data_IF_380700997640
#
_entry.id   IF_380700997640
#
_cell.length_a   1.000
_cell.length_b   1.000
_cell.length_c   1.000
_cell.angle_alpha   90.00
_cell.angle_beta   90.00
_cell.angle_gamma   90.00
#
_symmetry.space_group_name_H-M   'P 1'
#
loop_
_entity.id
_entity.type
_entity.pdbx_description
1 polymer ?
#
# COMPACT_ATOMS: atom_id res chain seq x y z
N UNK A 1 -11.64 -3.10 21.38
CA UNK A 1 -10.70 -2.69 20.88
C UNK A 1 -10.66 -2.50 19.79
N UNK A 2 -11.10 -3.57 18.27
CA UNK A 2 -11.59 -3.16 16.95
C UNK A 2 -11.87 -1.75 16.80
N UNK A 3 -13.32 -1.33 17.29
CA UNK A 3 -13.98 0.17 17.31
C UNK A 3 -13.03 1.16 17.44
N UNK A 4 -12.10 0.91 18.79
CA UNK A 4 -11.15 2.38 19.00
C UNK A 4 -10.16 1.99 18.30
N UNK A 5 -9.44 0.81 17.80
CA UNK A 5 -8.75 1.14 16.80
C UNK A 5 -9.25 1.84 15.05
N UNK A 6 -10.14 1.45 14.22
CA UNK A 6 -10.82 2.21 13.35
C UNK A 6 -11.05 3.04 13.34
N UNK A 7 -11.79 3.85 14.67
CA UNK A 7 -11.41 5.02 14.97
C UNK A 7 -10.27 5.92 14.75
N UNK A 8 -9.15 5.22 15.53
CA UNK A 8 -7.78 5.83 15.51
C UNK A 8 -7.44 6.17 14.01
N UNK A 9 -7.44 4.78 13.22
CA UNK A 9 -7.25 4.66 11.76
C UNK A 9 -8.36 5.85 10.68
N UNK A 10 -9.55 6.15 11.53
CA UNK A 10 -10.43 7.04 10.95
C UNK A 10 -9.78 8.55 10.82
N UNK A 11 -9.06 8.71 12.15
CA UNK A 11 -8.43 10.23 12.71
C UNK A 11 -7.38 10.42 11.40
N UNK A 12 -6.65 9.34 11.34
CA UNK A 12 -5.47 9.77 10.49
C UNK A 12 -5.45 10.43 9.34
N UNK A 13 -6.90 9.70 8.85
CA UNK A 13 -7.51 9.84 7.18
C UNK A 13 -7.40 11.43 6.68
N UNK A 14 -6.63 12.17 5.68
CA UNK A 14 -6.79 13.10 5.00
C UNK A 14 -8.39 14.11 4.95
N UNK A 15 -8.31 15.06 4.60
CA UNK A 15 -9.47 15.70 4.85
C UNK A 15 -10.12 15.54 3.41
N UNK A 16 -11.54 15.47 3.59
CA UNK A 16 -12.65 15.33 2.48
C UNK A 16 -11.78 16.38 1.25
N UNK A 17 -11.40 17.39 1.18
CA UNK A 17 -10.67 18.04 0.29
C UNK A 17 -9.60 17.63 -0.38
N UNK A 18 -8.64 16.72 0.26
CA UNK A 18 -7.85 16.34 0.15
C UNK A 18 -8.03 14.77 -1.02
N UNK A 19 -9.07 13.85 -0.12
CA UNK A 19 -9.66 12.56 -1.05
C UNK A 19 -10.70 13.39 -2.40
N UNK A 20 -11.38 14.23 -2.48
CA UNK A 20 -11.75 14.35 -3.58
C UNK A 20 -10.64 14.83 -4.82
N UNK A 21 -9.91 15.47 -4.11
CA UNK A 21 -8.86 15.95 -5.21
C UNK A 21 -8.72 14.63 -5.28
N UNK A 22 -8.04 13.57 -4.79
CA UNK A 22 -7.12 12.68 -5.18
C UNK A 22 -8.05 11.56 -5.83
N UNK A 23 -9.20 11.50 -5.71
CA UNK A 23 -10.23 10.54 -6.61
C UNK A 23 -10.63 11.80 -8.19
N UNK A 24 -10.96 12.88 -8.25
CA UNK A 24 -10.31 13.44 -9.14
C UNK A 24 -9.16 13.12 -10.17
N UNK A 25 -7.88 13.11 -9.85
CA UNK A 25 -6.90 12.83 -9.76
C UNK A 25 -6.49 11.38 -10.64
N UNK A 26 -7.41 10.52 -9.83
CA UNK A 26 -7.49 9.35 -10.37
C UNK A 26 -8.30 9.14 -12.07
N UNK A 27 -9.56 9.67 -12.07
CA UNK A 27 -10.43 10.23 -13.01
C UNK A 27 -9.68 11.14 -14.24
N UNK A 28 -8.86 11.84 -13.60
CA UNK A 28 -7.71 12.43 -14.48
C UNK A 28 -7.04 11.31 -15.74
N UNK A 29 -6.48 11.16 -14.48
CA UNK A 29 -5.43 9.67 -15.53
C UNK A 29 -6.03 8.59 -16.42
N UNK A 30 -7.37 8.80 -15.80
CA UNK A 30 -8.19 7.25 -16.16
C UNK A 30 -8.51 7.54 -17.81
N UNK A 31 -9.42 8.52 -17.84
CA UNK A 31 -10.20 9.57 -19.02
C UNK A 31 -10.20 11.28 -18.65
N UNK A 32 -8.71 11.48 -19.07
CA UNK A 32 -8.93 13.61 -19.03
C UNK A 32 -10.27 14.23 -18.88
N UNK A 33 -10.79 13.47 -20.52
CA UNK A 33 -11.62 14.70 -21.07
C UNK A 33 -13.08 14.57 -20.03
N UNK A 34 -13.18 13.73 -19.09
CA UNK A 34 -14.37 13.65 -18.53
C UNK A 34 -14.82 14.01 -17.17
N UNK A 35 -13.21 14.79 -16.65
CA UNK A 35 -12.92 15.57 -15.21
C UNK A 35 -13.90 16.33 -14.71
N UNK A 36 -14.66 16.98 -15.99
CA UNK A 36 -15.52 18.10 -15.28
C UNK A 36 -17.17 17.37 -15.47
N UNK A 37 -17.38 16.62 -16.32
CA UNK A 37 -18.67 15.81 -15.86
C UNK A 37 -19.26 14.88 -15.35
N UNK A 38 -18.06 15.02 -13.93
CA UNK A 38 -18.36 14.31 -12.41
C UNK A 38 -18.18 15.38 -11.14
N UNK A 39 -18.85 14.93 -10.42
CA UNK A 39 -18.73 15.63 -9.11
C UNK A 39 -18.39 14.68 -8.41
N UNK A 40 -17.47 14.82 -7.66
CA UNK A 40 -17.30 14.13 -5.78
C UNK A 40 -17.30 14.48 -4.72
N UNK A 41 -17.62 13.97 -3.57
CA UNK A 41 -17.64 14.28 -2.13
C UNK A 41 -17.81 13.01 -1.13
N UNK A 42 -17.16 13.68 -0.34
CA UNK A 42 -16.90 12.60 0.53
C UNK A 42 -18.00 13.29 1.43
N UNK A 43 -18.90 12.26 2.33
CA UNK A 43 -19.72 12.15 2.82
C UNK A 43 -19.42 11.06 3.90
N UNK A 44 -19.95 11.59 5.22
CA UNK A 44 -19.91 10.79 6.60
C UNK A 44 -20.45 9.84 6.96
N UNK A 45 -19.96 8.36 7.64
CA UNK A 45 -20.65 6.79 7.16
C UNK A 45 -22.30 7.57 8.14
N UNK A 46 -22.74 7.87 8.50
CA UNK A 46 -24.03 8.07 9.17
C UNK A 46 -24.77 8.34 8.12
N UNK A 47 -24.33 8.95 6.87
CA UNK A 47 -25.16 9.08 5.74
C UNK A 47 -25.50 7.72 4.89
N UNK A 48 -24.47 6.81 5.78
CA UNK A 48 -24.37 5.42 4.34
C UNK A 48 -25.33 4.40 5.40
N UNK A 49 -25.78 5.23 6.94
CA UNK A 49 -26.49 4.12 7.67
C UNK A 49 -25.43 3.30 8.79
N UNK A 50 -24.19 4.07 8.82
CA UNK A 50 -23.19 3.73 9.82
C UNK A 50 -22.04 2.59 9.37
N UNK A 51 -21.94 2.46 7.60
CA UNK A 51 -21.39 1.18 7.02
C UNK A 51 -20.32 2.43 6.15
N UNK A 52 -19.70 1.75 5.47
CA UNK A 52 -18.90 2.71 4.55
C UNK A 52 -19.82 2.18 3.10
N UNK A 53 -19.83 3.72 2.17
CA UNK A 53 -20.51 3.15 1.37
C UNK A 53 -19.68 4.21 0.17
N UNK A 54 -20.40 4.29 -1.29
CA UNK A 54 -20.67 4.82 -2.53
C UNK A 54 -22.07 5.52 -2.63
N UNK A 55 -22.59 6.18 -3.22
CA UNK A 55 -23.58 6.51 -3.73
C UNK A 55 -23.65 7.53 -5.75
N UNK A 56 -24.02 6.98 -6.38
CA UNK A 56 -23.84 7.36 -7.61
C UNK A 56 -25.34 8.20 -7.92
N UNK A 57 -25.60 9.56 -8.28
CA UNK A 57 -26.72 10.24 -9.02
C UNK A 57 -26.24 10.72 -10.12
N UNK A 58 -27.58 11.77 -10.56
CA UNK A 58 -27.46 12.52 -11.60
C UNK A 58 -27.18 13.85 -10.88
N UNK A 59 -26.27 14.14 -11.57
CA UNK A 59 -26.20 15.79 -11.17
C UNK A 59 -27.45 16.70 -11.84
N UNK A 60 -27.64 17.71 -11.19
CA UNK A 60 -29.07 18.82 -11.57
C UNK A 60 -28.20 19.48 -12.39
N UNK A 61 -28.73 19.58 -13.49
CA UNK A 61 -27.97 20.16 -14.89
C UNK A 61 -28.50 21.50 -14.61
N UNK A 62 -27.86 22.30 -14.57
CA UNK A 62 -27.73 24.29 -14.50
C UNK A 62 -27.35 24.47 -15.93
N UNK A 63 -26.50 23.70 -16.84
CA UNK A 63 -25.89 24.28 -17.84
C UNK A 63 -25.48 22.99 -18.76
N UNK A 64 -24.95 23.31 -20.07
CA UNK A 64 -24.78 22.14 -20.79
C UNK A 64 -23.03 21.51 -20.59
N UNK A 65 -22.42 22.44 -19.58
CA UNK A 65 -21.00 22.24 -19.66
C UNK A 65 -21.23 22.01 -18.01
N UNK A 66 -21.99 21.48 -17.00
CA UNK A 66 -22.02 21.15 -15.81
C UNK A 66 -21.72 19.66 -15.84
N UNK A 67 -21.34 19.27 -14.32
CA UNK A 67 -21.11 17.76 -13.91
C UNK A 67 -22.53 17.01 -14.47
N UNK A 68 -22.17 16.09 -14.74
CA UNK A 68 -23.79 15.08 -15.54
C UNK A 68 -24.08 13.82 -14.26
N UNK A 69 -22.81 13.08 -13.69
CA UNK A 69 -22.73 12.30 -12.38
C UNK A 69 -21.92 12.90 -11.00
N UNK A 70 -23.15 12.96 -9.85
CA UNK A 70 -22.22 12.94 -8.52
C UNK A 70 -21.83 11.69 -7.94
N UNK A 71 -20.45 11.71 -7.69
CA UNK A 71 -20.19 10.19 -6.63
C UNK A 71 -19.96 10.60 -5.29
N UNK A 72 -20.80 9.97 -4.67
CA UNK A 72 -20.25 10.47 -3.10
C UNK A 72 -20.05 9.04 -2.47
N UNK A 73 -19.14 9.47 -1.52
CA UNK A 73 -18.43 8.03 -0.76
C UNK A 73 -17.63 8.28 0.25
N UNK A 74 -18.01 7.53 1.76
CA UNK A 74 -17.13 7.76 2.75
C UNK A 74 -15.80 7.92 2.90
N UNK A 75 -15.02 7.31 1.62
CA UNK A 75 -13.25 7.60 1.55
C UNK A 75 -13.23 7.93 -0.19
N UNK A 76 -12.19 8.25 -0.69
CA UNK A 76 -11.63 8.26 -1.89
C UNK A 76 -11.61 6.96 -2.37
N UNK A 77 -11.41 5.92 -2.15
CA UNK A 77 -11.11 4.76 -2.51
C UNK A 77 -12.99 4.46 -2.79
N UNK A 78 -13.86 4.52 -1.83
CA UNK A 78 -14.76 4.47 -2.33
C UNK A 78 -16.04 5.51 -3.38
N UNK A 79 -15.31 6.77 -3.09
CA UNK A 79 -15.89 7.41 -4.68
C UNK A 79 -15.22 7.07 -5.79
N UNK A 80 -13.94 6.08 -6.07
CA UNK A 80 -12.91 5.51 -6.89
C UNK A 80 -13.54 4.09 -7.21
N UNK A 81 -14.40 4.11 -6.51
CA UNK A 81 -15.21 2.71 -6.61
C UNK A 81 -16.44 2.78 -7.48
N UNK A 82 -16.61 3.56 -7.03
CA UNK A 82 -18.41 3.99 -7.18
C UNK A 82 -18.03 4.65 -8.82
N UNK A 83 -16.91 5.17 -9.03
CA UNK A 83 -16.93 5.96 -10.54
C UNK A 83 -16.17 4.16 -11.19
N UNK A 84 -15.93 3.12 -10.70
CA UNK A 84 -15.55 2.09 -11.40
C UNK A 84 -16.56 1.18 -11.56
N UNK A 85 -17.48 1.41 -10.57
CA UNK A 85 -19.15 0.75 -10.78
C UNK A 85 -19.90 1.35 -12.02
N UNK A 86 -19.55 2.73 -12.02
CA UNK A 86 -20.86 3.53 -13.20
C UNK A 86 -19.83 2.90 -14.57
N UNK A 87 -18.69 3.16 -14.89
CA UNK A 87 -17.96 2.65 -15.59
C UNK A 87 -18.19 1.15 -16.57
N UNK A 88 -18.13 0.65 -15.44
CA UNK A 88 -18.42 -0.82 -15.68
C UNK A 88 -19.93 -0.91 -16.15
N UNK A 89 -20.91 -0.56 -15.52
CA UNK A 89 -22.16 -1.38 -15.48
C UNK A 89 -23.42 -0.09 -16.34
N UNK A 90 -22.44 1.25 -16.23
CA UNK A 90 -23.40 2.07 -17.06
C UNK A 90 -22.80 2.55 -18.39
N UNK A 91 -21.71 1.82 -18.37
CA UNK A 91 -21.08 2.35 -19.69
C UNK A 91 -20.00 1.34 -20.36
N UNK A 92 -20.44 0.10 -19.70
CA UNK A 92 -19.86 -1.15 -20.81
C UNK A 92 -18.44 -0.91 -20.78
N UNK A 93 -17.78 -0.27 -19.32
CA UNK A 93 -16.29 -0.11 -19.28
C UNK A 93 -15.28 -1.15 -18.98
N UNK A 94 -14.12 -1.31 -19.26
CA UNK A 94 -13.37 -2.35 -18.04
C UNK A 94 -11.98 -1.76 -17.51
N UNK A 95 -11.49 -1.82 -16.55
CA UNK A 95 -10.27 -1.80 -16.30
C UNK A 95 -9.67 -3.13 -15.78
N UNK A 96 -8.30 -3.41 -16.49
CA UNK A 96 -7.42 -4.46 -15.92
C UNK A 96 -5.83 -3.71 -16.18
N UNK A 97 -5.02 -4.66 -15.24
CA UNK A 97 -3.34 -4.74 -15.48
C UNK A 97 -3.02 -4.51 -17.22
N UNK A 98 -2.19 -3.21 -17.98
CA UNK A 98 -1.76 -3.51 -18.99
C UNK A 98 -1.53 -5.25 -19.64
N UNK A 99 -0.91 -5.55 -18.84
CA UNK A 99 -0.39 -6.82 -19.69
C UNK A 99 -1.89 -7.89 -19.63
N UNK A 100 -3.26 -7.65 -19.58
CA UNK A 100 -4.37 -8.15 -19.24
C UNK A 100 -5.57 -7.50 -20.09
N UNK A 101 -5.22 -6.82 -20.49
CA UNK A 101 -5.96 -5.73 -21.50
C UNK A 101 -6.22 -4.49 -21.24
N UNK A 102 -5.57 -3.92 -20.09
CA UNK A 102 -5.20 -2.49 -19.76
C UNK A 102 -7.09 -1.86 -19.66
N UNK A 103 -7.06 -0.47 -20.08
CA UNK A 103 -8.40 0.01 -19.32
C UNK A 103 -8.86 0.08 -21.02
N UNK A 104 -9.98 -0.14 -20.95
CA UNK A 104 -10.97 -0.07 -22.29
C UNK A 104 -12.22 0.84 -21.54
N UNK A 105 -12.08 2.18 -22.39
CA UNK A 105 -13.00 3.20 -22.17
C UNK A 105 -13.41 3.58 -23.33
N UNK A 106 -13.19 3.17 -24.60
CA UNK A 106 -14.01 3.62 -25.50
C UNK A 106 -15.61 3.76 -25.59
N UNK A 107 -16.34 2.76 -24.88
CA UNK A 107 -17.85 2.61 -25.03
C UNK A 107 -18.02 3.40 -23.77
N UNK A 108 -17.44 4.66 -23.12
CA UNK A 108 -17.76 5.65 -22.27
C UNK A 108 -18.28 6.69 -23.43
N UNK A 109 -19.53 7.01 -23.27
CA UNK A 109 -19.89 8.28 -23.67
C UNK A 109 -19.17 9.60 -23.48
N UNK A 110 -19.47 10.50 -24.91
CA UNK A 110 -18.96 11.65 -24.26
C UNK A 110 -19.10 12.97 -23.59
N UNK A 111 -18.69 13.54 -22.94
CA UNK A 111 -19.21 14.34 -22.09
C UNK A 111 -20.34 15.30 -22.65
N UNK A 112 -21.81 15.51 -22.29
CA UNK A 112 -23.11 15.78 -21.69
C UNK A 112 -24.05 14.66 -22.75
N UNK A 113 -23.24 13.22 -22.97
CA UNK A 113 -24.21 12.10 -23.27
C UNK A 113 -24.35 11.05 -22.37
N UNK A 114 -23.76 10.98 -21.10
CA UNK A 114 -23.04 10.43 -20.17
C UNK A 114 -24.57 9.38 -19.40
N UNK A 115 -24.67 8.04 -19.42
CA UNK A 115 -26.29 7.73 -19.07
C UNK A 115 -26.19 8.01 -17.82
N UNK A 116 -27.93 8.41 -17.81
CA UNK A 116 -28.58 8.62 -16.43
C UNK A 116 -28.43 7.33 -15.50
N UNK A 117 -28.16 7.29 -14.01
CA UNK A 117 -28.95 6.94 -13.42
C UNK A 117 -30.45 6.68 -13.16
N UNK A 118 -30.71 5.72 -12.24
CA UNK A 118 -32.43 5.63 -11.71
C UNK A 118 -32.52 7.04 -11.16
N UNK A 119 -33.72 7.45 -11.11
CA UNK A 119 -34.29 8.62 -10.22
C UNK A 119 -33.66 9.07 -8.74
N UNK A 120 -33.87 8.09 -8.29
CA UNK A 120 -33.43 7.30 -6.72
C UNK A 120 -32.00 7.47 -6.24
N UNK A 121 -31.50 7.38 -7.54
CA UNK A 121 -29.85 7.34 -7.48
C UNK A 121 -29.28 5.72 -6.68
N UNK A 122 -28.52 5.54 -6.92
CA UNK A 122 -27.49 4.11 -6.33
C UNK A 122 -26.68 4.23 -5.35
N UNK A 123 -26.88 3.36 -4.14
CA UNK A 123 -26.12 3.61 -3.19
C UNK A 123 -25.68 1.97 -2.75
N UNK A 124 -24.16 1.76 -2.80
CA UNK A 124 -23.74 0.70 -2.09
C UNK A 124 -22.81 0.39 -1.36
N UNK A 125 -23.24 -0.34 -0.35
CA UNK A 125 -22.68 -0.04 0.74
C UNK A 125 -21.43 -1.64 0.89
N UNK A 126 -20.25 -1.11 1.39
CA UNK A 126 -19.07 -1.82 1.59
C UNK A 126 -19.61 -3.37 2.25
N UNK A 127 -19.21 -4.41 1.74
CA UNK A 127 -19.82 -5.83 2.64
C UNK A 127 -18.96 -5.87 3.89
N UNK A 128 -17.89 -5.58 3.60
CA UNK A 128 -16.45 -6.01 5.16
C UNK A 128 -15.73 -4.56 4.89
N UNK A 129 -15.62 -4.03 6.20
CA UNK A 129 -14.92 -2.82 6.79
C UNK A 129 -13.28 -2.69 5.78
N UNK A 130 -12.90 -4.02 5.30
CA UNK A 130 -11.70 -3.96 5.24
C UNK A 130 -11.38 -4.92 3.71
N UNK A 131 -11.13 -4.69 2.90
CA UNK A 131 -10.58 -5.23 1.28
C UNK A 131 -9.10 -5.12 1.04
N UNK A 132 -8.58 -6.30 1.62
CA UNK A 132 -7.00 -6.35 1.57
C UNK A 132 -6.56 -6.67 0.30
N UNK A 133 -5.14 -6.22 0.05
CA UNK A 133 -4.57 -6.31 -1.49
C UNK A 133 -3.06 -7.11 -1.05
N UNK A 134 -2.35 -7.54 -2.04
CA UNK A 134 -1.08 -8.25 -1.98
C UNK A 134 -0.61 -9.44 -1.00
N UNK A 135 0.58 -10.43 -1.64
CA UNK A 135 1.16 -11.38 -0.67
C UNK A 135 2.17 -10.26 -0.45
N UNK A 136 3.44 -10.91 0.63
CA UNK A 136 4.78 -10.64 0.71
C UNK A 136 5.87 -10.79 -0.47
N UNK A 137 5.22 -12.06 -1.01
CA UNK A 137 6.19 -12.68 -2.24
C UNK A 137 5.90 -11.58 -3.44
N UNK A 138 4.43 -11.19 -3.67
CA UNK A 138 4.44 -9.74 -4.96
C UNK A 138 5.61 -8.85 -5.02
N UNK A 139 5.95 -8.83 -4.14
CA UNK A 139 7.16 -7.85 -3.98
C UNK A 139 8.21 -7.92 -4.76
N UNK A 140 8.87 -9.38 -4.31
CA UNK A 140 9.76 -9.82 -5.24
C UNK A 140 9.29 -10.09 -6.89
N UNK A 141 8.33 -10.88 -6.95
CA UNK A 141 7.81 -11.66 -8.02
C UNK A 141 7.36 -10.58 -9.24
N UNK A 142 7.07 -9.50 -8.63
CA UNK A 142 5.92 -8.62 -9.59
C UNK A 142 6.76 -6.96 -9.92
N UNK A 143 6.89 -6.74 -8.41
CA UNK A 143 7.18 -5.31 -8.24
C UNK A 143 8.30 -4.87 -8.07
N UNK A 144 9.42 -5.37 -8.02
CA UNK A 144 11.17 -5.27 -7.73
C UNK A 144 11.65 -4.64 -8.65
N UNK A 145 11.10 -4.03 -10.13
CA UNK A 145 11.07 -3.76 -10.64
C UNK A 145 10.69 -2.24 -11.60
N UNK A 146 9.27 -2.13 -10.61
CA UNK A 146 8.16 -0.91 -10.41
C UNK A 146 9.25 0.09 -10.25
N UNK A 147 8.70 1.28 -11.17
CA UNK A 147 9.32 2.37 -11.21
C UNK A 147 8.16 3.15 -10.08
N UNK A 148 8.10 4.54 -10.08
CA UNK A 148 6.66 5.46 -9.47
C UNK A 148 5.39 5.09 -10.58
N UNK A 149 5.79 5.37 -12.07
CA UNK A 149 4.98 5.76 -12.72
C UNK A 149 4.04 4.24 -12.73
N UNK A 150 4.47 2.79 -12.73
CA UNK A 150 3.75 1.85 -12.48
C UNK A 150 3.15 1.47 -10.98
N UNK A 151 3.73 2.19 -10.04
CA UNK A 151 3.48 1.90 -8.66
C UNK A 151 2.13 2.53 -8.71
N UNK A 152 1.79 4.08 -9.09
CA UNK A 152 0.82 5.12 -9.25
C UNK A 152 -0.25 4.55 -10.06
N UNK A 153 -0.24 3.17 -11.12
CA UNK A 153 -1.20 3.26 -12.41
C UNK A 153 -1.76 1.80 -11.09
N UNK A 154 -0.71 1.13 -10.08
CA UNK A 154 -1.42 0.35 -9.51
C UNK A 154 -2.46 0.54 -8.38
N UNK A 155 -1.89 1.82 -7.85
CA UNK A 155 -2.39 2.02 -6.92
C UNK A 155 -4.43 2.99 -7.32
N UNK A 156 -3.87 3.69 -8.43
CA UNK A 156 -5.00 3.77 -8.96
C UNK A 156 -6.27 2.76 -8.89
N UNK A 157 -5.13 1.06 -9.78
CA UNK A 157 -6.51 0.32 -10.22
C UNK A 157 -6.80 -0.26 -8.54
N UNK A 158 -6.06 -0.14 -7.56
CA UNK A 158 -6.36 -0.29 -5.99
C UNK A 158 -7.95 0.00 -5.72
N UNK A 159 -7.21 1.65 -6.05
CA UNK A 159 -8.96 2.55 -5.55
C UNK A 159 -10.09 2.27 -6.46
N UNK A 160 -9.76 1.71 -7.95
CA UNK A 160 -10.81 1.14 -8.47
C UNK A 160 -11.56 0.13 -7.98
N UNK A 161 -10.52 -0.92 -7.68
CA UNK A 161 -11.26 -2.10 -6.99
C UNK A 161 -12.13 -2.00 -6.04
N UNK A 162 -11.42 -1.10 -5.16
CA UNK A 162 -12.17 -1.06 -3.71
C UNK A 162 -11.11 -1.29 -2.41
N UNK A 163 -10.08 -1.64 -2.91
CA UNK A 163 -8.68 -1.91 -1.90
C UNK A 163 -8.54 -0.93 -0.94
N UNK A 164 -8.58 -1.19 0.12
CA UNK A 164 -8.40 -0.05 1.57
C UNK A 164 -7.38 -0.20 1.97
N UNK A 165 -6.96 -1.43 2.68
CA UNK A 165 -5.48 -2.12 3.30
C UNK A 165 -4.88 -2.64 2.46
N UNK A 166 -4.05 -1.91 1.65
CA UNK A 166 -2.73 -2.39 0.93
C UNK A 166 -1.38 -2.80 1.67
N UNK A 167 -0.65 -3.94 1.70
CA UNK A 167 0.80 -4.37 2.09
C UNK A 167 1.48 -2.81 1.28
N UNK A 168 2.21 -2.29 2.10
CA UNK A 168 3.38 -1.17 1.59
C UNK A 168 4.78 -1.80 2.52
N UNK A 169 5.35 -2.35 1.54
CA UNK A 169 6.82 -2.63 2.35
C UNK A 169 8.22 -2.50 1.72
N UNK A 170 8.16 -1.92 0.30
CA UNK A 170 8.78 -1.08 -0.54
C UNK A 170 10.22 -0.33 0.34
N UNK A 171 11.12 -0.70 0.13
CA UNK A 171 12.46 0.01 0.91
C UNK A 171 12.53 0.03 2.09
N UNK A 172 11.80 -1.31 2.86
CA UNK A 172 12.40 -1.62 4.11
C UNK A 172 13.39 -1.81 5.11
N UNK A 173 14.76 -2.17 3.81
CA UNK A 173 15.79 -2.70 3.63
C UNK A 173 16.59 -0.86 4.20
N UNK A 174 16.26 0.19 3.65
CA UNK A 174 16.55 1.14 4.49
C UNK A 174 16.55 1.83 5.37
N UNK A 175 15.52 1.23 5.99
CA UNK A 175 14.85 1.12 7.70
C UNK A 175 15.86 0.24 8.18
N UNK A 176 15.70 -0.84 8.20
CA UNK A 176 16.81 -1.77 8.65
C UNK A 176 17.96 -1.20 8.63
N UNK A 177 19.16 -0.66 7.50
CA UNK A 177 19.81 -0.07 7.48
C UNK A 177 20.40 0.76 8.32
N UNK A 178 19.17 1.75 8.96
CA UNK A 178 19.72 3.18 10.26
C UNK A 178 19.42 2.35 11.44
N UNK A 179 18.59 1.17 11.19
CA UNK A 179 17.81 0.57 12.73
C UNK A 179 19.20 -0.03 13.08
N UNK A 180 20.09 -0.93 12.22
CA UNK A 180 21.23 -1.83 12.70
C UNK A 180 22.28 -0.65 12.73
N UNK A 181 22.31 -0.11 11.85
CA UNK A 181 23.48 1.25 12.41
C UNK A 181 23.65 1.68 13.96
N UNK A 182 22.35 1.58 14.90
CA UNK A 182 22.41 2.04 16.23
C UNK A 182 22.95 0.73 16.77
N UNK A 183 23.30 -0.57 16.21
CA UNK A 183 23.30 -1.37 17.18
C UNK A 183 24.72 -1.72 17.33
N UNK A 184 25.53 -1.05 16.22
CA UNK A 184 27.17 -0.79 15.85
C UNK A 184 27.16 -2.15 14.54
N UNK A 185 25.73 -2.33 13.46
CA UNK A 185 26.28 -3.33 12.79
C UNK A 185 26.87 -2.51 11.32
N UNK A 186 27.64 -2.63 10.77
CA UNK A 186 28.48 -1.49 9.75
C UNK A 186 27.70 -1.87 8.90
N UNK A 187 27.44 -1.37 7.78
CA UNK A 187 26.72 -1.69 6.06
C UNK A 187 27.54 -2.78 5.26
N UNK A 188 29.12 -3.02 5.63
CA UNK A 188 29.25 -4.43 5.29
C UNK A 188 28.97 -5.79 5.78
N UNK A 189 28.67 -5.97 6.79
CA UNK A 189 27.67 -6.72 8.03
C UNK A 189 26.45 -7.00 6.81
N UNK A 190 25.73 -5.56 7.01
CA UNK A 190 24.57 -5.73 6.39
C UNK A 190 24.91 -6.25 4.92
N UNK A 191 26.09 -6.73 4.28
CA UNK A 191 25.75 -7.50 2.82
C UNK A 191 25.46 -8.88 3.11
N UNK A 192 25.72 -9.60 4.14
CA UNK A 192 25.34 -10.90 4.02
C UNK A 192 24.38 -11.28 5.00
N UNK A 193 23.26 -10.28 4.83
CA UNK A 193 22.47 -10.29 5.55
C UNK A 193 20.88 -9.91 4.66
N UNK A 194 21.03 -9.07 4.19
CA UNK A 194 20.11 -8.76 2.94
C UNK A 194 20.12 -9.72 2.07
N UNK A 195 19.30 -9.97 1.56
CA UNK A 195 18.80 -10.35 -0.05
C UNK A 195 19.02 -9.57 -0.85
N UNK A 196 19.12 -10.29 -2.11
CA UNK A 196 19.21 -9.60 -3.65
C UNK A 196 17.82 -8.90 -3.86
N UNK A 197 17.15 -8.19 -4.58
CA UNK A 197 16.07 -7.57 -4.87
C UNK A 197 15.13 -8.27 -5.30
N UNK A 198 15.57 -9.49 -6.03
CA UNK A 198 14.94 -9.88 -6.58
C UNK A 198 14.17 -11.26 -5.64
N UNK A 199 14.74 -11.33 -4.03
CA UNK A 199 14.65 -12.16 -3.48
C UNK A 199 14.30 -11.86 -1.90
N UNK A 200 13.76 -10.44 -1.68
CA UNK A 200 13.57 -9.57 -0.84
C UNK A 200 12.69 -10.23 0.15
N UNK A 201 11.38 -10.59 -0.10
CA UNK A 201 10.28 -11.07 0.21
C UNK A 201 10.90 -12.36 1.03
N UNK A 202 11.86 -13.69 0.68
CA UNK A 202 12.10 -14.60 1.45
C UNK A 202 13.03 -13.95 2.65
N UNK A 203 13.73 -12.85 2.22
CA UNK A 203 15.00 -12.49 2.60
C UNK A 203 14.25 -11.75 3.87
N UNK A 204 13.39 -11.18 3.94
CA UNK A 204 12.51 -9.95 5.29
C UNK A 204 11.24 -11.42 5.59
N UNK A 205 11.14 -12.74 5.13
CA UNK A 205 10.90 -13.83 5.89
C UNK A 205 11.60 -14.58 6.89
N UNK A 206 12.74 -14.53 6.73
CA UNK A 206 14.19 -14.97 7.45
C UNK A 206 14.50 -16.64 6.70
N UNK A 207 13.61 -16.59 5.62
CA UNK A 207 13.97 -17.97 4.74
C UNK A 207 15.61 -17.93 4.12
N UNK A 208 15.54 -16.68 3.87
CA UNK A 208 17.70 -16.94 3.29
C UNK A 208 17.85 -15.52 3.74
N UNK A 209 19.04 -15.43 3.23
CA UNK A 209 20.25 -14.06 3.24
C UNK A 209 20.71 -13.60 2.28
N UNK A 210 21.71 -13.22 1.78
CA UNK A 210 23.25 -12.56 1.02
C UNK A 210 22.49 -13.40 -0.46
N UNK A 211 21.88 -13.92 -0.68
CA UNK A 211 21.76 -14.62 -1.50
C UNK A 211 21.21 -13.66 -3.38
N UNK A 212 21.73 -13.48 -3.92
CA UNK A 212 21.30 -12.24 -5.12
C UNK A 212 22.22 -10.48 -4.82
N UNK A 213 22.43 -10.87 -3.57
CA UNK A 213 23.13 -9.39 -3.30
C UNK A 213 24.61 -8.98 -3.27
N UNK A 214 25.57 -7.73 -3.01
CA UNK A 214 24.85 -7.16 -2.18
C UNK A 214 23.56 -5.93 -2.62
N UNK A 215 23.12 -4.85 -1.52
CA UNK A 215 22.04 -4.35 -2.32
C UNK A 215 22.75 -2.85 -2.28
N UNK A 216 22.87 -2.36 -3.47
CA UNK A 216 23.32 -0.86 -3.61
C UNK A 216 23.05 0.32 -2.65
N UNK A 217 23.69 1.08 -2.53
CA UNK A 217 23.33 2.23 -1.21
C UNK A 217 21.87 3.52 -2.01
N UNK A 218 22.45 3.32 -3.68
CA UNK A 218 21.63 4.21 -4.41
C UNK A 218 20.01 3.10 -4.63
N UNK A 219 20.40 1.57 -4.46
CA UNK A 219 18.94 1.18 -4.54
C UNK A 219 18.26 1.11 -2.79
N UNK A 220 18.57 1.36 -1.78
CA UNK A 220 18.45 1.80 -0.61
C UNK A 220 17.62 3.10 -0.72
N UNK A 221 18.50 4.08 -1.51
CA UNK A 221 18.07 5.35 -1.52
C UNK A 221 16.75 5.54 -2.29
N UNK A 222 16.84 4.65 -3.57
CA UNK A 222 15.74 5.33 -4.65
C UNK A 222 14.21 4.26 -4.14
N UNK A 223 14.72 2.85 -3.82
CA UNK A 223 13.66 2.49 -2.55
C UNK A 223 12.84 3.54 -1.72
N UNK A 224 13.59 4.04 -1.07
CA UNK A 224 13.09 5.11 0.68
C UNK A 224 12.00 5.79 -0.04
N UNK A 225 12.79 6.65 -1.49
CA UNK A 225 11.88 7.60 -2.20
C UNK A 225 10.34 7.10 -2.68
N UNK A 226 10.68 6.11 -3.37
CA UNK A 226 9.24 4.86 -4.07
C UNK A 226 8.14 4.75 -3.12
N UNK A 227 9.14 4.26 -1.94
CA UNK A 227 7.79 4.00 -0.68
C UNK A 227 7.27 5.39 -0.33
N UNK A 228 7.57 6.83 -0.03
CA UNK A 228 7.38 7.97 0.49
C UNK A 228 6.27 8.06 -0.37
N UNK A 229 6.46 8.52 -1.46
CA UNK A 229 5.47 8.48 -2.86
C UNK A 229 4.21 7.72 -2.74
N UNK A 230 4.63 6.04 -2.64
CA UNK A 230 3.54 5.13 -2.86
C UNK A 230 2.21 5.38 -1.54
N UNK A 231 3.18 5.52 -0.10
CA UNK A 231 2.62 5.62 0.91
C UNK A 231 1.74 7.26 1.31
N UNK A 232 2.08 8.08 -0.23
CA UNK A 232 1.40 9.73 -0.14
C UNK A 232 0.31 9.34 -0.99
N UNK A 233 0.18 8.46 -2.03
CA UNK A 233 -1.02 8.58 -2.78
C UNK A 233 -1.98 7.63 -1.91
N UNK A 234 -1.19 6.55 -1.65
CA UNK A 234 -1.94 5.36 -0.56
C UNK A 234 -3.22 6.13 0.61
N UNK A 235 -2.50 6.82 1.04
CA UNK A 235 -2.91 8.16 2.27
C UNK A 235 -4.41 9.12 1.52
N UNK A 236 -3.86 9.79 0.29
CA UNK A 236 -4.39 10.73 -0.32
C UNK A 236 -5.74 9.86 -0.78
N UNK A 237 -5.80 8.64 -0.76
CA UNK A 237 -6.95 8.15 -1.23
C UNK A 237 -7.87 7.37 -0.24
N UNK A 238 -7.41 7.87 0.73
CA UNK A 238 -7.92 7.22 1.91
C UNK A 238 -7.75 5.43 2.18
N UNK A 239 -6.72 5.13 2.00
CA UNK A 239 -6.41 3.82 2.41
C UNK A 239 -5.36 3.85 3.55
N UNK A 240 -5.52 2.69 3.91
CA UNK A 240 -4.55 2.18 5.53
C UNK A 240 -3.47 1.42 5.29
N UNK A 241 -2.07 2.24 4.75
CA UNK A 241 -1.10 0.75 3.84
C UNK A 241 -0.82 0.18 5.47
N UNK A 242 -0.31 -1.45 5.34
CA UNK A 242 0.09 -1.70 6.29
C UNK A 242 1.63 -2.02 6.01
N UNK A 243 1.92 -1.41 7.27
CA UNK A 243 3.94 -1.36 7.24
C UNK A 243 4.55 -2.62 7.98
N UNK A 244 5.62 -2.80 7.31
CA UNK A 244 6.65 -4.00 7.85
C UNK A 244 6.53 -3.30 9.66
N UNK A 245 6.90 -4.77 10.20
CA UNK A 245 7.46 -4.73 11.76
C UNK A 245 8.28 -5.88 12.33
N UNK A 246 9.13 -5.59 13.38
CA UNK A 246 9.95 -6.72 13.69
C UNK A 246 9.59 -7.81 14.22
N UNK A 247 9.91 -9.31 13.44
CA UNK A 247 9.65 -10.57 13.47
C UNK A 247 10.86 -11.38 14.38
N UNK A 248 12.23 -10.85 14.85
CA UNK A 248 13.30 -11.20 15.36
C UNK A 248 14.22 -11.23 14.78
N UNK A 249 13.60 -11.87 13.43
CA UNK A 249 15.12 -12.31 12.36
C UNK A 249 16.45 -10.92 12.66
N UNK A 250 17.12 -11.20 12.38
CA UNK A 250 18.58 -10.20 12.64
C UNK A 250 19.62 -11.02 12.21
N UNK A 251 20.77 -10.11 11.61
CA UNK A 251 22.10 -10.19 11.16
C UNK A 251 23.00 -11.02 12.06
N UNK A 252 23.77 -11.95 11.42
CA UNK A 252 24.37 -12.89 12.32
C UNK A 252 25.97 -12.10 13.24
N UNK A 253 26.06 -11.01 12.51
CA UNK A 253 27.05 -10.08 13.22
C UNK A 253 26.42 -9.13 14.27
N UNK A 254 25.25 -9.51 14.86
CA UNK A 254 24.46 -9.35 16.22
C UNK A 254 24.94 -10.05 17.27
N UNK A 255 25.21 -11.75 17.05
CA UNK A 255 25.58 -12.52 17.68
C UNK A 255 27.08 -12.00 18.17
N UNK A 256 28.13 -11.63 17.03
CA UNK A 256 29.06 -11.36 17.51
C UNK A 256 29.30 -9.51 18.62
N UNK A 257 28.48 -9.13 18.14
CA UNK A 257 28.22 -7.48 18.88
C UNK A 257 27.39 -7.71 20.46
N UNK A 258 26.75 -8.28 20.60
CA UNK A 258 25.93 -8.72 21.55
C UNK A 258 26.12 -10.56 22.36
N UNK A 259 27.50 -10.83 22.42
CA UNK A 259 27.54 -12.58 22.72
C UNK A 259 26.23 -13.38 23.64
N UNK A 260 26.04 -12.55 24.62
CA UNK A 260 24.89 -12.24 25.32
C UNK A 260 23.45 -13.29 25.23
N UNK A 261 23.17 -12.02 23.88
CA UNK A 261 21.81 -12.37 23.36
C UNK A 261 21.67 -13.67 22.87
N UNK A 262 20.11 -13.86 23.04
CA UNK A 262 19.80 -15.63 23.11
C UNK A 262 19.87 -15.50 21.31
N UNK A 263 20.38 -15.54 20.41
CA UNK A 263 19.91 -15.95 18.83
C UNK A 263 20.38 -16.92 18.44
N UNK A 264 19.91 -17.23 18.21
CA UNK A 264 19.04 -19.42 17.33
C UNK A 264 19.56 -18.81 15.79
N UNK A 265 20.48 -20.35 15.18
CA UNK A 265 20.71 -20.37 13.86
C UNK A 265 19.21 -20.75 13.66
N UNK A 266 18.14 -20.86 12.84
CA UNK A 266 17.28 -21.10 12.20
C UNK A 266 17.55 -22.61 11.39
N UNK A 267 16.95 -23.42 11.09
CA UNK A 267 16.95 -24.32 9.97
C UNK A 267 17.27 -23.81 8.60
N UNK A 268 17.36 -25.10 7.85
CA UNK A 268 17.43 -24.63 6.39
C UNK A 268 16.13 -24.52 5.56
N UNK A 269 15.69 -23.68 4.95
CA UNK A 269 14.57 -23.11 4.39
C UNK A 269 14.76 -23.40 2.48
N UNK A 270 14.98 -25.00 2.10
CA UNK A 270 15.45 -24.98 0.91
C UNK A 270 16.43 -24.27 0.00
N UNK A 271 17.87 -24.30 0.97
CA UNK A 271 18.46 -23.44 0.45
C UNK A 271 18.92 -23.22 -1.15
N UNK A 272 19.33 -22.41 -1.66
CA UNK A 272 19.95 -22.09 -3.40
C UNK A 272 21.33 -23.23 -3.35
N UNK A 273 20.72 -24.00 -4.17
CA UNK A 273 21.84 -25.42 -4.39
C UNK A 273 22.53 -26.11 -3.11
N UNK A 274 21.21 -26.12 -1.93
CA UNK A 274 22.08 -26.35 -1.00
C UNK A 274 22.89 -25.68 0.01
N UNK A 275 23.93 -24.56 -0.59
CA UNK A 275 24.52 -23.91 0.62
C UNK A 275 24.11 -23.39 1.54
N UNK A 276 24.80 -23.54 2.35
CA UNK A 276 24.48 -23.06 3.47
C UNK A 276 24.91 -21.41 4.36
N UNK A 277 25.41 -21.06 3.14
CA UNK A 277 25.96 -19.30 2.80
C UNK A 277 24.74 -18.68 3.26
N UNK A 278 23.67 -19.20 2.33
CA UNK A 278 22.56 -18.63 1.90
C UNK A 278 21.34 -18.78 2.62
N UNK A 279 21.23 -19.20 4.05
CA UNK A 279 20.12 -19.65 4.42
C UNK A 279 20.08 -19.52 6.38
N UNK A 280 19.05 -20.34 6.57
CA UNK A 280 19.14 -20.28 7.99
C UNK A 280 19.77 -19.30 8.55
N UNK A 281 19.07 -18.19 8.61
CA UNK A 281 18.90 -16.53 9.14
C UNK A 281 18.97 -17.26 10.79
N UNK A 282 19.36 -15.84 11.74
CA UNK A 282 19.16 -15.52 12.85
C UNK A 282 18.13 -15.15 13.46
N UNK A 283 17.12 -15.79 14.71
CA UNK A 283 16.56 -15.10 15.29
C UNK A 283 16.88 -15.30 16.62
N UNK A 284 16.42 -13.63 16.58
CA UNK A 284 16.47 -13.07 18.60
C UNK A 284 15.46 -13.95 19.06
N UNK A 285 16.04 -14.48 20.45
CA UNK A 285 14.62 -15.07 21.16
C UNK A 285 13.69 -13.81 21.72
N UNK A 286 12.13 -13.85 21.63
CA UNK A 286 11.27 -12.69 22.54
C UNK A 286 11.41 -12.24 23.54
N UNK A 287 11.72 -13.24 24.25
CA UNK A 287 12.27 -12.51 25.73
C UNK A 287 13.83 -11.87 25.56
N UNK A 288 14.23 -12.27 25.05
CA UNK A 288 15.76 -10.68 25.15
C UNK A 288 15.50 -9.49 25.12
N UNK A 289 15.66 -8.93 26.07
CA UNK A 289 15.87 -7.38 26.05
C UNK A 289 16.26 -6.67 25.08
N UNK A 290 17.03 -7.62 23.94
CA UNK A 290 16.93 -6.62 22.92
C UNK A 290 15.89 -6.50 21.81
N UNK A 291 15.24 -7.62 21.79
CA UNK A 291 13.81 -8.22 20.64
C UNK A 291 13.15 -6.15 21.16
N UNK A 292 12.54 -5.90 22.54
CA UNK A 292 11.84 -4.89 22.17
C UNK A 292 13.05 -3.28 21.56
N UNK A 293 13.74 -3.80 22.06
CA UNK A 293 15.04 -2.42 21.70
C UNK A 293 14.65 -2.38 19.89
N UNK A 294 14.79 -3.56 19.72
CA UNK A 294 15.32 -3.65 18.08
C UNK A 294 13.62 -2.95 17.26
N UNK A 295 12.63 -3.51 17.89
CA UNK A 295 11.38 -3.54 17.87
C UNK A 295 10.93 -1.93 17.79
N UNK A 296 11.42 -1.26 18.78
CA UNK A 296 10.76 -0.07 18.65
C UNK A 296 12.03 0.63 18.15
N UNK A 297 12.69 0.72 18.19
CA UNK A 297 14.04 1.59 17.27
C UNK A 297 13.42 1.56 15.39
N UNK A 298 12.91 -0.14 15.23
CA UNK A 298 12.31 -0.07 13.73
C UNK A 298 11.03 0.93 13.41
N UNK A 299 10.14 0.74 14.35
CA UNK A 299 8.93 1.67 14.73
C UNK A 299 9.56 2.83 14.89
N UNK A 300 10.25 3.29 15.10
CA UNK A 300 10.70 4.88 15.72
C UNK A 300 11.30 5.27 13.99
N UNK A 301 12.05 4.34 13.65
CA UNK A 301 12.84 5.03 12.32
C UNK A 301 11.30 5.05 11.05
N UNK A 302 10.17 4.10 11.08
CA UNK A 302 9.23 4.17 10.53
C UNK A 302 8.69 5.73 10.69
N UNK A 303 8.40 5.60 11.75
CA UNK A 303 7.68 7.07 12.08
C UNK A 303 8.69 8.28 11.59
N UNK A 304 9.72 8.40 11.94
CA UNK A 304 10.42 9.47 11.58
C UNK A 304 10.67 9.86 9.75
N UNK A 305 10.55 8.46 9.46
CA UNK A 305 10.59 8.54 7.36
C UNK A 305 9.38 9.01 7.32
N UNK A 306 8.25 7.97 7.61
CA UNK A 306 6.57 8.16 7.31
C UNK A 306 5.79 9.11 7.99
N UNK A 307 5.77 9.19 8.98
CA UNK A 307 4.97 9.64 10.12
C UNK A 307 4.52 8.81 10.74
N UNK A 308 3.56 8.80 11.38
CA UNK A 308 2.33 7.97 12.25
C UNK A 308 1.35 8.20 11.12
N UNK A 309 1.45 7.14 10.47
CA UNK A 309 0.16 7.16 9.67
C UNK A 309 -0.41 5.81 9.21
N UNK A 310 -0.16 4.79 10.29
CA UNK A 310 -1.02 3.83 10.90
C UNK A 310 -0.79 3.08 12.04
N UNK A 311 -1.66 2.12 12.15
CA UNK A 311 -1.73 1.22 13.56
C UNK A 311 -1.81 -0.24 13.06
N UNK A 312 -1.63 -0.59 11.43
CA UNK A 312 -1.51 -1.79 10.97
C UNK A 312 -0.37 -2.19 10.63
N UNK A 313 0.39 -3.34 11.40
CA UNK A 313 1.55 -3.38 10.71
C UNK A 313 1.94 -5.15 10.60
N UNK A 314 2.77 -5.99 9.97
CA UNK A 314 2.75 -7.07 9.42
C UNK A 314 4.52 -7.68 9.28
N UNK A 315 4.83 -8.48 9.83
CA UNK A 315 6.29 -8.79 9.60
C UNK A 315 6.04 -10.10 8.43
#
# INVERSE_FOLDING_TARGET
>A
AIESLLNRLQAKKPSSSVQETAAKGVLKRLLPSHVDSFDFRIIPKEACGGKACFRIRNHERSTINSAEIMIEGTTAVDITSGLHFYFKYSCDAHVSWEKTGGAQLDSVPKPGSLPLVRSNGLEIQRPVPWNYYQNVVTSSYSYVWWDWERWEKEIDWMALQGINIPLAFTGQEAIWQKVFAEFNISTLELNDFFGGPSFLAWARMGNLHSWGGPLSQNWLNNQLVLQKQILSRMLELGMTPVLPSFSGIVPAALKSIFPTASINRLGDWNTVDGNPRYCCSYLLNPSDPLFVKIGEAFIGHQITEYGDITDIYSW
#
